data_IF_931548138082
#
_entry.id   IF_931548138082
#
_cell.length_a   1.000
_cell.length_b   1.000
_cell.length_c   1.000
_cell.angle_alpha   90.00
_cell.angle_beta   90.00
_cell.angle_gamma   90.00
#
_symmetry.space_group_name_H-M   'P 1'
#
loop_
_entity.id
_entity.type
_entity.pdbx_description
1 polymer ?
#
# COMPACT_ATOMS: atom_id res chain seq x y z
N UNK A 1 -4.19 15.01 -66.56
CA UNK A 1 -4.32 13.83 -65.59
C UNK A 1 -2.99 14.03 -64.57
N UNK A 2 -3.19 14.60 -63.37
CA UNK A 2 -3.34 14.17 -62.09
C UNK A 2 -2.66 13.12 -62.03
N UNK A 3 -1.63 13.58 -61.16
CA UNK A 3 -1.92 12.57 -60.07
C UNK A 3 -0.55 12.77 -59.00
N UNK A 4 -1.02 13.77 -57.73
CA UNK A 4 -0.09 14.05 -56.77
C UNK A 4 -0.50 12.96 -55.88
N UNK A 5 0.71 11.95 -55.29
CA UNK A 5 0.70 11.21 -54.09
C UNK A 5 0.93 12.16 -52.74
N UNK A 6 0.07 12.30 -52.26
CA UNK A 6 0.19 12.57 -50.74
C UNK A 6 0.02 11.83 -49.93
N UNK A 7 1.25 11.54 -49.46
CA UNK A 7 1.96 10.69 -48.15
C UNK A 7 1.24 10.51 -47.08
N UNK A 8 0.80 10.96 -46.26
CA UNK A 8 -0.13 10.85 -44.84
C UNK A 8 0.30 9.68 -44.22
N UNK A 9 1.57 10.38 -43.34
CA UNK A 9 2.47 9.71 -42.25
C UNK A 9 1.88 9.49 -41.24
N UNK A 10 0.76 8.40 -40.77
CA UNK A 10 0.33 8.83 -39.58
C UNK A 10 1.12 8.31 -38.31
N UNK A 11 1.19 9.07 -37.51
CA UNK A 11 1.93 9.13 -36.39
C UNK A 11 1.40 8.31 -35.08
N UNK A 12 1.60 6.95 -35.08
CA UNK A 12 0.84 6.44 -33.54
C UNK A 12 1.41 6.83 -32.58
N UNK A 13 1.02 7.70 -31.42
CA UNK A 13 1.43 8.14 -30.61
C UNK A 13 1.00 7.25 -29.47
N UNK A 14 1.55 6.53 -29.19
CA UNK A 14 1.85 5.21 -28.40
C UNK A 14 1.73 6.05 -26.88
N UNK A 15 0.63 6.53 -26.47
CA UNK A 15 0.04 6.94 -25.18
C UNK A 15 0.46 5.81 -24.14
N UNK A 16 1.71 5.54 -24.05
CA UNK A 16 1.85 4.44 -22.58
C UNK A 16 1.68 5.30 -21.18
N UNK A 17 0.37 4.51 -20.84
CA UNK A 17 0.19 4.89 -19.78
C UNK A 17 0.97 4.61 -18.64
N UNK A 18 1.58 5.44 -18.25
CA UNK A 18 2.71 5.69 -17.00
C UNK A 18 1.71 5.63 -16.32
N UNK A 19 1.80 4.11 -15.26
CA UNK A 19 1.13 3.90 -14.06
C UNK A 19 1.27 5.28 -13.11
N UNK A 20 0.92 6.40 -12.35
CA UNK A 20 1.16 7.59 -11.67
C UNK A 20 0.98 6.36 -10.46
N UNK A 21 2.47 6.76 -9.76
CA UNK A 21 2.44 5.71 -8.44
C UNK A 21 1.63 6.64 -7.31
N UNK A 22 0.28 5.57 -6.77
CA UNK A 22 -0.40 5.72 -5.60
C UNK A 22 0.10 7.24 -5.01
N UNK A 23 -0.18 8.75 -4.49
CA UNK A 23 -0.19 9.32 -3.94
C UNK A 23 -0.58 9.27 -2.83
N UNK A 24 0.61 10.20 -1.60
CA UNK A 24 -0.06 9.77 -0.18
C UNK A 24 -1.36 11.14 0.16
N UNK A 25 -2.29 10.21 0.53
CA UNK A 25 -3.53 10.74 0.66
C UNK A 25 -4.17 9.99 1.94
N UNK A 26 -4.78 11.01 2.92
CA UNK A 26 -4.82 10.15 4.35
C UNK A 26 -6.38 10.06 3.87
N UNK A 27 -7.38 8.99 3.27
CA UNK A 27 -8.40 8.82 2.77
C UNK A 27 -9.62 8.60 3.61
N UNK A 28 -9.08 7.96 4.99
CA UNK A 28 -9.99 7.60 5.69
C UNK A 28 -9.07 7.77 7.48
N UNK A 29 -9.86 8.53 8.01
CA UNK A 29 -9.47 8.29 10.09
C UNK A 29 -10.39 8.06 10.52
N UNK A 30 -10.36 7.37 11.34
CA UNK A 30 -11.69 7.01 12.93
C UNK A 30 -11.01 6.51 14.30
N UNK A 31 -11.66 7.39 15.45
CA UNK A 31 -11.35 7.52 16.65
C UNK A 31 -11.81 5.74 17.30
N UNK A 32 -12.24 5.14 16.80
CA UNK A 32 -12.33 3.84 17.39
C UNK A 32 -11.90 2.31 16.28
N UNK A 33 -11.21 1.73 16.63
CA UNK A 33 -10.61 0.24 15.89
C UNK A 33 -11.89 -0.09 15.14
N UNK A 34 -11.73 -0.06 13.52
CA UNK A 34 -12.33 -0.56 12.47
C UNK A 34 -12.12 -2.48 12.91
N UNK A 35 -13.48 -3.02 12.15
CA UNK A 35 -13.54 -3.85 12.19
C UNK A 35 -13.44 -4.54 10.83
N UNK A 36 -12.62 -3.75 9.91
CA UNK A 36 -12.52 -3.91 8.91
C UNK A 36 -11.46 -5.14 8.17
N UNK A 37 -11.34 -5.59 7.05
CA UNK A 37 -10.54 -6.67 6.63
C UNK A 37 -9.85 -5.31 6.15
N UNK A 38 -8.17 -5.85 5.91
CA UNK A 38 -7.52 -4.94 5.07
C UNK A 38 -7.70 -4.62 3.54
N UNK A 39 -8.75 -5.09 2.92
CA UNK A 39 -9.37 -5.38 1.71
C UNK A 39 -9.96 -3.97 2.05
N UNK A 40 -10.85 -3.83 2.60
CA UNK A 40 -11.78 -2.99 2.43
C UNK A 40 -11.45 -1.67 2.74
N UNK A 41 -10.50 -1.04 3.14
CA UNK A 41 -9.59 0.01 3.37
C UNK A 41 -9.42 0.76 2.21
N UNK A 42 -9.99 1.83 1.48
CA UNK A 42 -9.60 2.29 -0.27
C UNK A 42 -8.03 2.61 -0.11
N UNK A 43 -7.53 2.75 -1.22
CA UNK A 43 -5.77 2.80 -1.39
C UNK A 43 -5.66 4.40 -0.78
N UNK A 44 -4.09 4.66 -0.53
CA UNK A 44 -3.74 5.50 0.12
C UNK A 44 -3.69 5.23 1.37
N UNK A 45 -3.52 6.17 2.39
CA UNK A 45 -3.70 5.90 4.02
C UNK A 45 -5.41 5.84 5.17
N UNK A 46 -4.95 4.81 5.66
CA UNK A 46 -5.99 4.91 6.33
C UNK A 46 -5.29 5.05 8.29
N UNK A 47 -5.76 5.71 8.81
CA UNK A 47 -5.89 6.20 10.66
C UNK A 47 -6.76 5.52 11.67
N UNK A 48 -6.80 5.09 12.14
CA UNK A 48 -7.29 4.45 13.26
C UNK A 48 -6.73 4.97 14.69
N UNK A 49 -7.67 5.36 15.90
CA UNK A 49 -6.99 6.00 17.38
C UNK A 49 -7.88 4.41 18.01
N UNK A 50 -6.33 4.26 18.50
CA UNK A 50 -6.65 3.23 19.32
C UNK A 50 -6.40 3.35 21.01
N UNK A 51 -5.98 4.38 21.06
CA UNK A 51 -6.18 5.03 22.54
C UNK A 51 -5.75 6.56 22.36
N UNK A 52 -4.84 6.72 23.73
CA UNK A 52 -4.83 8.51 23.55
C UNK A 52 -3.34 8.59 23.22
N UNK A 53 -2.75 7.82 23.01
CA UNK A 53 -1.32 7.68 21.89
C UNK A 53 -0.64 6.52 21.01
N UNK A 54 -1.82 5.82 21.31
CA UNK A 54 -1.76 4.58 20.33
C UNK A 54 -2.58 4.65 19.08
N UNK A 55 -2.03 4.24 17.95
CA UNK A 55 -2.57 4.23 16.73
C UNK A 55 -2.34 3.13 15.99
N UNK A 56 -3.33 2.87 14.64
CA UNK A 56 -2.86 2.19 13.61
C UNK A 56 -3.24 2.62 12.52
N UNK A 57 -2.03 2.35 11.63
CA UNK A 57 -1.69 3.18 10.53
C UNK A 57 -2.03 2.08 9.03
N UNK A 58 -2.81 1.96 8.27
CA UNK A 58 -2.83 1.02 7.43
C UNK A 58 -2.96 1.46 5.99
N UNK A 59 -1.39 1.49 5.04
CA UNK A 59 -1.38 1.94 3.75
C UNK A 59 -1.51 1.17 3.00
N UNK A 60 -2.30 1.36 1.58
CA UNK A 60 -2.70 0.63 0.69
C UNK A 60 -2.58 1.30 -0.40
N UNK A 61 -1.68 0.59 -1.30
CA UNK A 61 -1.66 1.26 -2.84
C UNK A 61 -1.94 0.02 -3.79
N UNK A 62 -2.28 0.32 -5.21
CA UNK A 62 -2.27 -0.28 -5.95
C UNK A 62 -1.70 -1.47 -6.67
N UNK A 63 -2.08 -2.22 -7.84
CA UNK A 63 -1.43 -3.46 -8.15
C UNK A 63 0.38 -3.57 -7.93
N UNK A 64 0.67 -2.23 -8.77
CA UNK A 64 1.80 -2.49 -9.03
C UNK A 64 2.75 -1.47 -7.69
N UNK A 65 2.24 -1.35 -6.52
CA UNK A 65 2.74 -0.85 -5.31
C UNK A 65 3.65 -2.54 -4.80
N UNK A 66 4.75 -1.97 -3.81
CA UNK A 66 5.56 -2.77 -3.18
C UNK A 66 5.16 -2.68 -1.94
N UNK A 67 5.42 -3.85 -1.33
CA UNK A 67 5.57 -4.16 0.23
C UNK A 67 6.25 -2.83 0.91
N UNK A 68 7.70 -2.54 0.79
CA UNK A 68 8.72 -1.66 1.09
C UNK A 68 7.59 0.33 0.80
N UNK A 69 7.23 0.36 -0.05
CA UNK A 69 6.52 1.29 -0.71
C UNK A 69 5.57 1.78 0.71
N UNK A 70 4.34 0.73 0.53
CA UNK A 70 3.31 0.52 1.41
C UNK A 70 3.63 1.03 2.79
N UNK A 71 5.02 -0.02 3.51
CA UNK A 71 5.55 0.32 5.04
C UNK A 71 6.21 1.69 4.80
N UNK A 72 6.81 2.28 3.83
CA UNK A 72 7.39 3.52 3.86
C UNK A 72 6.26 4.46 3.85
N UNK A 73 4.93 4.60 2.80
CA UNK A 73 3.97 5.38 3.12
C UNK A 73 3.26 5.24 5.17
N UNK A 74 3.24 4.22 4.93
CA UNK A 74 2.57 4.16 6.83
C UNK A 74 3.34 4.58 7.68
N UNK A 75 4.56 4.69 7.62
CA UNK A 75 5.72 4.75 8.77
C UNK A 75 6.11 6.84 8.12
N UNK A 76 6.01 7.36 6.97
CA UNK A 76 5.55 8.74 6.81
C UNK A 76 4.63 9.31 7.05
N UNK A 77 3.46 8.82 7.70
CA UNK A 77 2.35 9.29 8.04
C UNK A 77 2.51 8.93 9.67
N UNK A 78 3.05 8.18 10.27
CA UNK A 78 3.39 8.05 11.71
C UNK A 78 4.17 9.29 11.97
N UNK A 79 5.04 9.79 10.94
CA UNK A 79 6.05 10.95 11.50
C UNK A 79 5.21 11.82 11.30
N UNK A 80 4.31 12.24 10.51
CA UNK A 80 3.37 13.34 10.82
C UNK A 80 2.57 13.69 12.04
N UNK A 81 2.01 12.25 11.93
CA UNK A 81 0.81 12.17 13.37
C UNK A 81 2.13 12.27 14.45
N UNK A 82 2.90 11.85 14.73
CA UNK A 82 4.01 12.05 15.91
C UNK A 82 4.72 13.68 15.93
N UNK A 83 4.65 14.29 14.92
CA UNK A 83 4.79 15.69 15.25
C UNK A 83 3.27 17.07 15.57
N UNK A 84 2.58 16.43 14.20
CA UNK A 84 0.96 16.77 14.69
C UNK A 84 0.51 16.68 16.41
N UNK A 85 1.14 15.96 17.19
CA UNK A 85 0.73 15.01 18.40
C UNK A 85 1.63 15.71 19.38
N UNK A 86 2.97 16.28 18.79
CA UNK A 86 3.85 17.12 19.73
C UNK A 86 4.88 16.01 20.42
N UNK A 87 4.66 14.72 19.91
CA UNK A 87 6.05 13.69 20.74
C UNK A 87 7.27 13.99 19.62
N UNK A 88 8.46 12.80 20.49
CA UNK A 88 9.64 13.36 19.86
C UNK A 88 9.58 12.10 18.97
N UNK A 89 8.98 11.36 18.70
CA UNK A 89 8.80 9.94 18.12
C UNK A 89 7.98 9.05 18.48
N UNK A 90 8.59 7.62 18.01
CA UNK A 90 7.55 6.60 18.49
C UNK A 90 8.08 5.30 18.25
N UNK A 91 6.83 4.28 18.38
CA UNK A 91 7.60 2.75 18.70
C UNK A 91 6.64 2.16 18.07
N UNK A 92 7.31 0.74 17.38
CA UNK A 92 6.55 0.26 16.68
C UNK A 92 5.98 -1.42 17.28
N UNK A 93 4.75 -1.08 17.63
CA UNK A 93 4.39 -2.50 18.21
C UNK A 93 3.62 -3.75 17.58
N UNK A 94 3.39 -3.63 16.31
CA UNK A 94 2.88 -4.45 15.66
C UNK A 94 3.03 -4.22 13.83
N UNK A 95 3.23 -5.13 13.26
CA UNK A 95 3.75 -4.62 12.09
C UNK A 95 3.39 -6.17 11.26
N UNK A 96 1.77 -5.64 10.05
CA UNK A 96 1.41 -6.75 9.24
C UNK A 96 1.85 -6.12 8.26
N UNK A 97 2.21 -6.70 7.68
CA UNK A 97 2.09 -7.01 5.65
C UNK A 97 0.45 -7.86 5.58
N UNK A 98 0.22 -7.09 4.03
CA UNK A 98 -0.83 -8.30 3.03
C UNK A 98 -0.76 -7.65 1.63
N UNK A 99 -1.16 -8.91 0.68
CA UNK A 99 -1.36 -8.95 -0.53
C UNK A 99 -2.44 -9.01 -1.22
N UNK A 100 -3.15 -8.37 -1.83
CA UNK A 100 -4.81 -8.78 -2.75
C UNK A 100 -4.55 -8.69 -4.00
N UNK A 101 -4.96 -10.03 -4.65
CA UNK A 101 -5.05 -10.44 -5.91
C UNK A 101 -6.18 -9.55 -6.22
N UNK A 102 -6.10 -9.33 -7.35
CA UNK A 102 -7.15 -8.47 -8.11
C UNK A 102 -8.54 -9.71 -8.74
N UNK A 103 -9.68 -9.54 -8.71
CA UNK A 103 -10.76 -10.35 -9.15
C UNK A 103 -11.18 -11.79 -8.08
N UNK A 104 -10.58 -11.83 -6.47
CA UNK A 104 -10.96 -12.66 -5.76
C UNK A 104 -12.33 -13.00 -5.27
N UNK A 105 -13.38 -13.31 -6.09
CA UNK A 105 -14.57 -13.53 -5.88
C UNK A 105 -14.24 -14.28 -4.24
N UNK A 106 -14.77 -13.88 -3.10
CA UNK A 106 -15.64 -14.59 -2.54
C UNK A 106 -16.26 -15.89 -2.36
N UNK A 107 -16.26 -17.21 -2.67
CA UNK A 107 -17.55 -17.79 -2.94
C UNK A 107 -18.64 -18.02 -1.81
N UNK A 108 -18.17 -17.42 -0.51
CA UNK A 108 -19.07 -17.79 0.66
C UNK A 108 -19.86 -16.52 0.51
N UNK A 109 -19.12 -15.60 0.80
CA UNK A 109 -20.00 -13.84 0.95
C UNK A 109 -20.14 -13.77 -0.44
N UNK A 110 -20.16 -14.12 -1.94
CA UNK A 110 -20.22 -13.60 -3.15
C UNK A 110 -19.43 -12.24 -3.60
N UNK A 111 -19.13 -11.77 -2.14
CA UNK A 111 -17.85 -10.19 -2.33
C UNK A 111 -16.86 -10.54 -2.83
N UNK A 112 -17.03 -9.43 -3.85
CA UNK A 112 -15.47 -9.17 -4.84
C UNK A 112 -14.98 -8.44 -4.20
N UNK A 113 -13.82 -8.59 -3.67
CA UNK A 113 -12.60 -7.92 -2.58
C UNK A 113 -12.57 -6.58 -4.08
N UNK A 114 -12.29 -5.69 -3.63
CA UNK A 114 -12.27 -3.85 -4.22
C UNK A 114 -11.26 -4.43 -5.95
N UNK A 115 -12.01 -3.64 -6.38
CA UNK A 115 -11.36 -3.72 -8.16
C UNK A 115 -10.18 -3.49 -8.20
N UNK A 116 -9.23 -3.06 -7.26
CA UNK A 116 -7.78 -2.36 -7.07
C UNK A 116 -7.35 -3.36 -6.17
N UNK A 117 -6.46 -4.29 -6.85
CA UNK A 117 -5.75 -5.18 -5.96
C UNK A 117 -4.48 -4.68 -5.61
N UNK A 118 -3.80 -5.33 -4.80
CA UNK A 118 -2.53 -4.43 -4.50
C UNK A 118 -1.34 -5.10 -3.18
N UNK A 119 -0.37 -4.05 -2.86
CA UNK A 119 -0.14 -4.43 -1.86
C UNK A 119 -0.48 -3.35 -0.15
N UNK A 120 -0.60 -3.74 0.66
CA UNK A 120 -0.80 -3.19 2.39
C UNK A 120 0.31 -3.47 3.31
N UNK A 121 0.46 -2.22 3.97
CA UNK A 121 1.33 -2.15 5.14
C UNK A 121 0.77 -1.73 6.77
N UNK A 122 0.63 -2.31 7.80
CA UNK A 122 -0.40 -2.27 8.75
C UNK A 122 0.65 -2.06 9.69
N UNK A 123 0.61 -1.08 10.21
CA UNK A 123 1.60 -0.58 11.39
C UNK A 123 0.82 -0.05 12.60
N UNK A 124 0.75 -0.85 14.20
CA UNK A 124 0.69 -0.39 15.16
C UNK A 124 1.56 0.27 15.89
N UNK A 125 1.58 1.81 16.23
CA UNK A 125 2.55 2.90 16.89
C UNK A 125 2.00 3.59 18.19
N UNK A 126 2.71 3.81 18.57
CA UNK A 126 2.56 3.97 20.40
C UNK A 126 3.05 5.61 20.21
N UNK A 127 3.09 6.96 20.47
CA UNK A 127 3.69 8.18 20.14
C UNK A 127 4.28 7.76 21.69
N UNK A 128 5.73 8.31 21.67
CA UNK A 128 6.58 8.94 22.84
C UNK A 128 7.31 9.83 23.22
N UNK A 129 8.03 10.25 24.06
CA UNK A 129 9.29 11.03 23.76
C UNK A 129 10.48 10.06 24.24
N UNK A 130 11.49 10.31 23.66
CA UNK A 130 12.77 9.26 23.82
C UNK A 130 13.19 9.09 25.38
N UNK A 131 12.85 9.82 26.58
CA UNK A 131 13.37 8.99 27.69
C UNK A 131 12.24 8.50 28.24
N UNK A 132 10.68 8.01 27.77
CA UNK A 132 9.56 6.88 27.85
C UNK A 132 9.90 5.78 27.08
N UNK A 133 10.96 5.66 26.32
CA UNK A 133 10.34 4.60 25.55
C UNK A 133 11.38 3.07 25.95
N UNK A 134 12.01 3.45 27.57
CA UNK A 134 12.89 2.13 28.02
C UNK A 134 13.73 1.48 26.68
N UNK A 135 13.45 0.07 27.02
CA UNK A 135 14.22 -0.93 25.98
C UNK A 135 13.76 -0.82 24.46
N UNK A 136 12.26 -0.61 23.86
CA UNK A 136 11.85 -0.61 22.90
C UNK A 136 12.35 0.13 22.16
N UNK A 137 12.73 -0.44 20.44
CA UNK A 137 13.05 0.26 19.34
C UNK A 137 12.56 1.86 19.13
N UNK A 138 13.40 3.02 19.76
CA UNK A 138 12.75 4.22 19.42
C UNK A 138 12.78 4.65 18.20
N UNK A 139 11.52 5.20 17.51
CA UNK A 139 11.96 6.34 16.11
C UNK A 139 11.56 7.46 16.25
N UNK A 140 12.88 8.63 15.78
CA UNK A 140 12.52 9.60 16.08
C UNK A 140 12.00 10.15 14.50
N UNK A 141 10.94 10.93 14.75
CA UNK A 141 9.65 11.37 13.94
C UNK A 141 10.63 11.85 12.95
N UNK A 142 11.47 13.00 12.87
CA UNK A 142 11.97 13.43 11.46
C UNK A 142 12.46 13.01 10.77
N UNK A 143 13.59 11.75 11.56
CA UNK A 143 14.66 10.70 10.85
C UNK A 143 13.86 9.65 9.80
N UNK A 144 12.40 9.37 10.36
CA UNK A 144 11.56 8.67 9.92
C UNK A 144 10.74 9.08 8.46
N UNK A 145 10.47 10.76 8.53
CA UNK A 145 10.22 11.07 7.71
C UNK A 145 10.79 11.31 6.46
N UNK A 146 11.81 11.98 6.60
CA UNK A 146 12.83 12.12 5.79
C UNK A 146 13.24 10.67 5.04
N UNK A 147 13.37 9.95 5.34
CA UNK A 147 13.86 8.35 5.11
C UNK A 147 12.70 8.13 4.23
N UNK A 148 11.05 7.56 5.20
CA UNK A 148 10.03 6.97 4.30
C UNK A 148 9.86 8.06 2.78
N UNK A 149 9.57 8.74 3.36
CA UNK A 149 9.29 10.06 2.25
C UNK A 149 10.50 9.30 1.04
N UNK A 150 12.10 9.40 1.02
CA UNK A 150 12.27 8.99 0.27
C UNK A 150 12.22 7.83 -0.66
N UNK A 151 12.35 6.53 0.34
CA UNK A 151 11.03 5.69 -0.25
C UNK A 151 9.68 5.42 -0.87
N UNK A 152 9.37 6.28 -0.61
CA UNK A 152 7.71 6.66 -0.60
C UNK A 152 7.22 7.32 -2.54
N UNK A 153 8.56 8.18 -2.52
CA UNK A 153 8.88 8.81 -3.86
C UNK A 153 9.51 8.70 -4.90
N UNK A 154 10.20 7.18 -4.62
CA UNK A 154 11.07 6.17 -5.54
C UNK A 154 9.93 6.20 -7.13
N UNK A 155 10.41 6.95 -8.04
CA UNK A 155 9.70 5.85 -9.06
C UNK A 155 10.15 4.64 -9.43
N UNK A 156 10.08 3.51 -9.77
CA UNK A 156 10.55 2.66 -10.29
C UNK A 156 11.00 2.43 -12.12
N UNK A 157 11.97 1.77 -12.16
CA UNK A 157 11.97 2.02 -13.29
C UNK A 157 11.06 0.62 -14.65
N UNK A 158 11.23 0.79 -15.46
CA UNK A 158 10.44 -0.14 -16.41
C UNK A 158 10.80 -1.83 -16.09
N UNK A 159 11.67 -2.01 -15.81
CA UNK A 159 12.48 -3.41 -15.72
C UNK A 159 11.54 -3.35 -14.25
N UNK A 160 12.00 -2.38 -13.06
CA UNK A 160 11.50 -2.69 -12.16
C UNK A 160 10.18 -3.09 -11.70
N UNK A 161 9.42 -2.16 -12.40
CA UNK A 161 8.32 -2.41 -12.60
C UNK A 161 7.67 -3.96 -13.37
N UNK A 162 7.93 -4.38 -14.34
CA UNK A 162 8.08 -5.71 -14.69
C UNK A 162 7.95 -6.73 -14.06
N UNK A 163 9.46 -6.22 -13.24
CA UNK A 163 9.24 -7.37 -12.09
C UNK A 163 8.69 -7.42 -11.30
N UNK A 164 8.25 -6.65 -10.93
CA UNK A 164 7.05 -6.25 -9.24
C UNK A 164 5.69 -6.65 -10.17
N UNK A 165 5.59 -6.80 -11.35
CA UNK A 165 4.17 -6.88 -11.87
C UNK A 165 4.19 -8.40 -12.31
N UNK A 166 5.23 -9.26 -12.53
CA UNK A 166 5.35 -10.98 -12.73
C UNK A 166 5.27 -11.28 -11.54
N UNK A 167 6.10 -10.90 -10.25
CA UNK A 167 5.93 -11.46 -8.60
C UNK A 167 4.55 -10.91 -8.37
N UNK A 168 3.65 -10.82 -8.88
CA UNK A 168 2.70 -10.33 -8.02
C UNK A 168 1.54 -11.21 -8.79
N UNK A 169 1.65 -11.53 -10.22
CA UNK A 169 0.86 -12.75 -10.78
C UNK A 169 1.40 -13.85 -10.64
N UNK A 170 2.60 -14.38 -10.09
CA UNK A 170 2.80 -15.55 -9.94
C UNK A 170 2.62 -15.65 -8.56
N UNK A 171 2.55 -14.92 -7.49
CA UNK A 171 1.81 -14.62 -6.15
C UNK A 171 0.28 -14.79 -6.36
N UNK A 172 -0.43 -14.73 -7.10
CA UNK A 172 -1.43 -14.74 -6.95
C UNK A 172 -1.84 -15.55 -8.05
N UNK A 173 -1.41 -16.19 -8.68
CA UNK A 173 -1.57 -17.95 -9.56
C UNK A 173 -1.62 -18.72 -8.37
N UNK A 174 -0.31 -18.59 -7.53
CA UNK A 174 -0.22 -19.69 -6.65
C UNK A 174 -0.92 -19.84 -5.42
N UNK A 175 -1.85 -18.61 -5.07
CA UNK A 175 -2.96 -18.51 -4.19
C UNK A 175 -4.32 -19.17 -4.62
N UNK A 176 -4.25 -18.73 -6.17
CA UNK A 176 -5.49 -19.28 -6.49
C UNK A 176 -5.89 -20.79 -6.60
N UNK A 177 -4.07 -21.47 -6.79
CA UNK A 177 -4.05 -22.89 -6.73
C UNK A 177 -4.35 -23.73 -5.68
N UNK A 178 -3.69 -22.95 -4.46
CA UNK A 178 -3.96 -23.61 -3.23
C UNK A 178 -5.37 -23.40 -3.14
N UNK A 179 -6.30 -22.64 -3.25
CA UNK A 179 -7.81 -22.57 -2.69
C UNK A 179 -8.48 -23.74 -3.56
N UNK A 180 -7.96 -23.59 -4.79
CA UNK A 180 -8.96 -24.67 -5.67
C UNK A 180 -8.52 -26.39 -5.20
N UNK A 181 -7.34 -26.54 -4.65
CA UNK A 181 -6.89 -27.89 -3.81
C UNK A 181 -7.75 -27.66 -2.36
N UNK A 182 -8.07 -26.67 -2.05
CA UNK A 182 -8.50 -26.82 -0.67
C UNK A 182 -9.80 -26.96 -0.79
N UNK A 183 -10.77 -26.64 -1.75
CA UNK A 183 -11.91 -26.95 -2.20
C UNK A 183 -11.85 -28.16 -2.66
N UNK A 184 -11.08 -29.22 -3.26
CA UNK A 184 -11.13 -30.03 -3.73
C UNK A 184 -11.18 -31.71 -2.76
N UNK A 185 -10.23 -31.14 -1.82
CA UNK A 185 -10.29 -31.84 -0.60
C UNK A 185 -11.44 -31.85 0.35
N UNK A 186 -12.19 -31.11 0.52
CA UNK A 186 -13.12 -30.62 1.32
C UNK A 186 -14.65 -30.94 1.14
N UNK A 187 -14.83 -32.08 -0.49
CA UNK A 187 -15.63 -32.97 -1.01
C UNK A 187 -15.57 -34.07 -0.81
#
# INVERSE_FOLDING_TARGET
>A
MRLSLLMATTILLAAGCTQTPVPYQVNKTTDHPSNLNPIQFPLGVTQERLGPNQYRITAKLAELGTQERARAMALYHASILTEEKQFEGFVIKQKNGGSWCHSLRNNKTKSVTDVDGGVSARITIELMNSQNAGSEKFLKAENVKLTSKKTMDKVLSEQELAFVKEEREEHCEANARKRTNRLRTAL
#
